data_IF_458656549052
#
_entry.id   IF_458656549052
#
_cell.length_a   1.000
_cell.length_b   1.000
_cell.length_c   1.000
_cell.angle_alpha   90.00
_cell.angle_beta   90.00
_cell.angle_gamma   90.00
#
_symmetry.space_group_name_H-M   'P 1'
#
loop_
_entity.id
_entity.type
_entity.pdbx_description
1 polymer ?
#
# COMPACT_ATOMS: atom_id res chain seq x y z
N UNK A 1 1.12 35.79 -19.27
CA UNK A 1 2.04 36.46 -18.60
C UNK A 1 2.03 35.36 -17.46
N UNK A 2 2.60 34.51 -16.91
CA UNK A 2 2.39 33.50 -16.30
C UNK A 2 1.80 33.45 -14.82
N UNK A 3 0.74 33.04 -14.66
CA UNK A 3 -0.42 33.27 -13.66
C UNK A 3 0.47 32.32 -12.24
N UNK A 4 1.01 32.76 -11.55
CA UNK A 4 1.65 32.15 -10.15
C UNK A 4 0.56 31.95 -9.52
N UNK A 5 -0.24 30.62 -9.19
CA UNK A 5 -0.72 30.30 -7.86
C UNK A 5 -0.03 30.84 -6.46
N UNK A 6 -1.06 31.46 -5.70
CA UNK A 6 -0.48 32.06 -4.60
C UNK A 6 -0.70 30.65 -2.76
N UNK A 7 -1.75 29.79 -3.16
CA UNK A 7 -1.70 28.99 -2.34
C UNK A 7 -2.27 29.40 -0.69
N UNK A 8 -2.86 31.18 -1.10
CA UNK A 8 -3.25 31.78 0.03
C UNK A 8 -4.81 32.10 -0.35
N UNK A 9 -5.19 32.07 -1.38
CA UNK A 9 -6.75 32.59 -1.97
C UNK A 9 -7.17 31.39 -2.49
N UNK A 10 -7.90 30.34 -2.13
CA UNK A 10 -8.02 29.09 -3.07
C UNK A 10 -9.31 29.80 -4.09
N UNK A 11 -10.09 30.80 -3.86
CA UNK A 11 -10.73 31.12 -5.20
C UNK A 11 -9.95 32.11 -6.06
N UNK A 12 -9.27 32.01 -5.66
CA UNK A 12 -8.63 33.28 -6.48
C UNK A 12 -7.57 32.25 -7.58
N UNK A 13 -6.87 30.97 -6.81
CA UNK A 13 -6.17 30.15 -7.20
C UNK A 13 -7.09 29.50 -8.52
N UNK A 14 -8.17 29.03 -8.15
CA UNK A 14 -9.22 28.17 -8.99
C UNK A 14 -9.57 29.35 -10.35
N UNK A 15 -9.55 30.37 -10.18
CA UNK A 15 -10.01 31.13 -11.01
C UNK A 15 -9.37 31.64 -11.97
N UNK A 16 -7.78 31.54 -11.62
CA UNK A 16 -6.49 31.34 -12.65
C UNK A 16 -6.12 30.18 -13.15
N UNK A 17 -6.80 29.13 -12.66
CA UNK A 17 -6.37 27.55 -13.24
C UNK A 17 -7.53 27.56 -14.18
N UNK A 18 -9.07 28.39 -14.17
CA UNK A 18 -9.93 28.08 -14.84
C UNK A 18 -9.65 29.04 -16.35
N UNK A 19 -8.08 30.16 -16.48
CA UNK A 19 -8.09 30.75 -17.03
C UNK A 19 -6.78 30.29 -17.54
N UNK A 20 -5.84 29.79 -17.12
CA UNK A 20 -4.81 28.85 -18.08
C UNK A 20 -4.88 28.40 -19.67
N UNK A 21 -4.08 28.76 -20.35
CA UNK A 21 -4.03 27.79 -21.84
C UNK A 21 -3.49 26.20 -21.12
N UNK A 22 -3.90 25.38 -22.28
CA UNK A 22 -3.99 24.24 -22.38
C UNK A 22 -2.39 23.94 -22.09
N UNK A 23 -1.44 24.62 -22.65
CA UNK A 23 -0.18 24.73 -22.44
C UNK A 23 0.62 25.18 -20.81
N UNK A 24 0.04 26.20 -20.53
CA UNK A 24 0.25 26.79 -19.22
C UNK A 24 0.07 25.55 -17.86
N UNK A 25 -1.55 24.47 -18.32
CA UNK A 25 -1.85 23.50 -17.49
C UNK A 25 -0.72 22.48 -17.76
N UNK A 26 0.24 22.04 -19.12
CA UNK A 26 1.06 20.92 -19.27
C UNK A 26 1.67 21.08 -18.69
N UNK A 27 2.64 22.88 -18.38
CA UNK A 27 3.54 22.78 -17.62
C UNK A 27 3.29 22.91 -15.99
N UNK A 28 2.07 23.58 -15.16
CA UNK A 28 1.62 23.87 -14.12
C UNK A 28 1.07 22.73 -13.49
N UNK A 29 0.33 22.13 -13.98
CA UNK A 29 -0.31 20.97 -13.45
C UNK A 29 0.73 20.07 -12.61
N UNK A 30 1.56 19.26 -13.80
CA UNK A 30 3.00 18.28 -13.30
C UNK A 30 3.74 18.87 -12.08
N UNK A 31 4.07 20.28 -12.40
CA UNK A 31 4.75 20.89 -10.59
C UNK A 31 4.35 21.00 -9.96
N UNK A 32 2.88 21.47 -9.54
CA UNK A 32 1.95 21.29 -8.48
C UNK A 32 1.94 20.04 -7.88
N UNK A 33 1.76 18.65 -8.96
CA UNK A 33 1.81 17.12 -8.15
C UNK A 33 3.01 16.81 -7.55
N UNK A 34 4.36 17.46 -8.65
CA UNK A 34 5.44 17.34 -8.06
C UNK A 34 5.73 17.99 -6.26
N UNK A 35 5.04 19.09 -5.89
CA UNK A 35 5.67 19.81 -4.89
C UNK A 35 4.30 19.10 -4.08
N UNK A 36 3.53 18.76 -4.05
CA UNK A 36 2.47 17.73 -3.14
C UNK A 36 3.14 16.94 -2.77
N UNK A 37 3.52 15.79 -3.66
CA UNK A 37 4.33 15.06 -3.40
C UNK A 37 6.01 15.26 -2.17
N UNK A 38 6.30 15.89 -2.83
CA UNK A 38 7.52 16.71 -1.44
C UNK A 38 7.19 16.81 0.04
N UNK A 39 6.00 17.60 -0.34
CA UNK A 39 4.87 18.14 1.29
C UNK A 39 4.75 16.36 1.87
N UNK A 40 4.21 15.58 0.55
CA UNK A 40 3.46 14.37 1.30
C UNK A 40 4.69 13.25 1.58
N UNK A 41 5.71 13.05 1.06
CA UNK A 41 6.67 12.29 1.53
C UNK A 41 7.19 12.83 2.95
N UNK A 42 7.71 14.27 3.46
CA UNK A 42 7.97 14.81 4.38
C UNK A 42 6.91 14.48 5.85
N UNK A 43 5.82 14.59 5.15
CA UNK A 43 4.39 14.22 6.25
C UNK A 43 4.92 12.89 6.36
N UNK A 44 5.10 12.03 5.67
CA UNK A 44 5.24 10.61 5.85
C UNK A 44 6.21 10.00 7.04
N UNK A 45 8.00 11.07 6.53
CA UNK A 45 8.95 10.58 7.86
C UNK A 45 8.50 11.43 9.48
N UNK A 46 7.76 12.55 9.03
CA UNK A 46 7.43 13.38 10.06
C UNK A 46 6.68 12.20 11.08
N UNK A 47 5.40 11.70 10.15
CA UNK A 47 4.68 10.65 11.24
C UNK A 47 5.74 9.53 11.52
N UNK A 48 6.22 9.28 10.91
CA UNK A 48 7.53 7.68 11.48
C UNK A 48 8.18 8.44 12.41
N UNK A 49 8.76 9.27 12.49
CA UNK A 49 9.83 10.03 13.65
C UNK A 49 8.72 10.27 14.74
N UNK A 50 7.33 10.46 14.49
CA UNK A 50 6.37 10.62 16.17
C UNK A 50 6.06 9.72 16.67
N UNK A 51 5.92 8.76 15.75
CA UNK A 51 5.86 7.08 15.89
C UNK A 51 7.16 6.76 17.03
N UNK A 52 8.47 6.51 16.51
CA UNK A 52 9.34 6.33 17.17
C UNK A 52 9.88 7.33 18.59
N UNK A 53 9.24 8.15 18.72
CA UNK A 53 9.26 8.98 19.78
C UNK A 53 8.92 8.30 20.84
N UNK A 54 7.08 8.31 20.44
CA UNK A 54 6.26 7.44 21.52
C UNK A 54 6.55 6.51 21.82
N UNK A 55 7.32 5.60 20.76
CA UNK A 55 7.53 4.62 21.26
C UNK A 55 8.83 4.28 21.96
N UNK A 56 9.48 5.06 21.86
CA UNK A 56 10.53 5.65 22.84
C UNK A 56 10.17 6.20 24.37
N UNK A 57 9.43 6.67 23.93
CA UNK A 57 8.97 7.65 26.14
C UNK A 57 8.38 6.00 26.32
N UNK A 58 7.51 5.36 26.01
CA UNK A 58 6.97 4.23 26.27
C UNK A 58 7.51 2.81 26.99
N UNK A 59 8.94 3.02 26.08
CA UNK A 59 9.83 1.93 26.82
C UNK A 59 10.63 2.39 28.04
N UNK A 60 10.88 4.12 27.86
CA UNK A 60 11.86 4.59 28.57
C UNK A 60 11.24 4.61 30.13
N UNK A 61 11.86 3.39 31.19
CA UNK A 61 11.51 3.47 32.40
C UNK A 61 11.19 1.65 32.49
N UNK A 62 10.87 1.12 31.70
CA UNK A 62 11.32 -0.48 32.08
C UNK A 62 12.93 -0.95 31.66
N UNK A 63 12.87 -1.98 32.83
CA UNK A 63 14.18 -3.02 32.45
C UNK A 63 14.37 -3.30 31.72
N UNK A 64 15.54 -3.51 30.60
CA UNK A 64 15.65 -4.45 29.66
C UNK A 64 15.71 -5.60 29.78
N UNK A 65 15.45 -6.61 31.02
CA UNK A 65 15.36 -7.62 31.38
C UNK A 65 14.06 -8.46 31.65
N UNK A 66 12.31 -6.99 31.51
CA UNK A 66 11.95 -7.46 31.46
C UNK A 66 10.49 -7.12 30.30
N UNK A 67 11.23 -6.54 29.19
CA UNK A 67 10.70 -6.84 27.92
C UNK A 67 9.81 -7.65 27.10
N UNK A 68 8.71 -8.05 28.25
CA UNK A 68 7.45 -8.75 27.73
C UNK A 68 7.47 -8.05 26.11
N UNK A 69 6.90 -9.31 25.05
CA UNK A 69 6.33 -8.84 23.92
C UNK A 69 5.11 -7.86 23.68
N UNK A 70 3.87 -8.56 24.93
CA UNK A 70 2.89 -7.41 24.84
C UNK A 70 3.45 -5.98 25.58
N UNK A 71 4.54 -5.65 25.52
CA UNK A 71 4.64 -4.13 26.11
C UNK A 71 4.87 -3.38 24.76
N UNK A 72 6.02 -4.40 23.78
CA UNK A 72 5.87 -3.54 22.63
C UNK A 72 5.19 -3.60 21.91
N UNK A 73 4.18 -4.53 21.82
CA UNK A 73 2.98 -4.28 20.89
C UNK A 73 2.17 -3.21 21.19
N UNK A 74 2.03 -2.77 22.79
CA UNK A 74 1.63 -2.48 22.94
C UNK A 74 1.73 -0.63 22.54
N UNK A 75 3.42 -0.61 23.06
CA UNK A 75 3.73 0.27 22.25
C UNK A 75 3.94 1.14 20.90
N UNK A 76 3.70 -0.36 19.81
CA UNK A 76 3.33 -0.27 18.47
C UNK A 76 2.24 0.66 18.96
N UNK A 77 1.31 -0.33 18.98
CA UNK A 77 -0.34 0.39 18.95
C UNK A 77 -0.63 1.83 19.15
N UNK A 78 0.28 2.38 20.39
CA UNK A 78 0.54 3.79 21.18
C UNK A 78 0.54 4.47 19.75
N UNK A 79 1.83 4.61 19.77
CA UNK A 79 2.78 4.90 18.67
C UNK A 79 2.27 5.25 17.09
N UNK A 80 1.43 3.77 16.49
CA UNK A 80 0.44 4.18 15.68
C UNK A 80 -0.54 4.74 15.95
N UNK A 81 -1.78 5.02 16.99
CA UNK A 81 -2.69 5.73 17.31
C UNK A 81 -2.45 7.33 17.83
N UNK A 82 -1.28 7.85 18.07
CA UNK A 82 -0.67 8.99 18.28
C UNK A 82 -0.42 9.42 16.82
N UNK A 83 -0.09 8.73 15.91
CA UNK A 83 0.02 9.00 14.62
C UNK A 83 -1.47 9.59 13.73
N UNK A 84 -1.84 8.44 13.90
CA UNK A 84 -3.31 8.89 13.42
C UNK A 84 -4.41 9.76 13.86
N UNK A 85 -3.64 10.20 15.47
CA UNK A 85 -4.33 11.17 15.90
C UNK A 85 -3.88 12.58 15.31
N UNK A 86 -2.32 12.80 15.73
CA UNK A 86 -1.93 14.26 15.41
C UNK A 86 -2.03 14.33 13.64
N UNK A 87 -1.85 13.56 12.67
CA UNK A 87 -1.90 14.06 11.13
C UNK A 87 -3.38 13.34 10.86
N UNK A 88 -4.41 13.19 11.49
CA UNK A 88 -6.06 13.03 11.54
C UNK A 88 -5.95 12.10 10.14
N UNK A 89 -5.79 11.05 10.20
CA UNK A 89 -5.76 9.47 9.30
C UNK A 89 -5.75 8.61 9.88
N UNK A 90 -6.44 7.32 9.06
CA UNK A 90 -6.64 6.24 10.02
C UNK A 90 -5.45 5.01 10.99
N UNK A 91 -5.74 4.83 11.48
CA UNK A 91 -4.85 3.77 12.21
C UNK A 91 -3.52 2.56 11.03
N UNK A 92 -4.92 2.51 9.99
CA UNK A 92 -4.25 1.46 8.62
C UNK A 92 -3.34 2.46 8.34
N UNK A 93 -3.19 3.82 7.94
CA UNK A 93 -2.57 4.21 7.37
C UNK A 93 -1.39 5.27 8.01
N UNK A 94 -1.98 5.41 9.41
CA UNK A 94 -0.61 5.35 9.95
C UNK A 94 0.29 4.27 10.14
N UNK A 95 -0.26 3.22 10.34
CA UNK A 95 1.21 1.99 9.71
C UNK A 95 1.67 2.00 8.55
N UNK A 96 1.07 2.47 7.26
CA UNK A 96 1.46 2.16 6.38
C UNK A 96 2.68 3.17 5.72
N UNK A 97 2.32 4.49 6.32
CA UNK A 97 3.30 5.28 6.84
C UNK A 97 4.44 4.96 7.17
N UNK A 98 4.60 4.29 8.62
CA UNK A 98 5.77 3.66 9.20
C UNK A 98 6.48 2.76 8.84
N UNK A 99 5.59 1.74 8.56
CA UNK A 99 6.20 0.76 7.33
C UNK A 99 7.08 1.18 6.17
N UNK A 100 6.27 2.06 5.15
CA UNK A 100 6.70 2.78 4.06
C UNK A 100 8.11 3.77 4.63
N UNK A 101 8.59 4.16 5.86
CA UNK A 101 9.12 4.78 6.46
C UNK A 101 10.92 4.66 7.18
N UNK A 102 10.57 2.74 7.32
CA UNK A 102 11.33 2.08 8.18
C UNK A 102 12.34 1.43 6.88
N UNK A 103 11.23 1.15 5.55
CA UNK A 103 11.73 0.04 4.18
C UNK A 103 12.88 1.61 3.47
N UNK A 104 12.21 2.90 3.21
CA UNK A 104 13.10 4.18 3.24
C UNK A 104 14.36 4.33 3.60
N UNK A 105 14.62 3.61 4.99
CA UNK A 105 15.73 4.07 5.64
C UNK A 105 16.66 3.21 4.61
N UNK A 106 16.21 1.44 4.76
CA UNK A 106 17.18 0.87 3.69
C UNK A 106 17.25 0.80 2.20
N UNK A 107 16.30 1.94 1.75
CA UNK A 107 16.59 1.91 0.35
C UNK A 107 16.84 3.37 -0.05
N UNK A 108 18.07 4.12 0.11
CA UNK A 108 17.94 5.32 -0.10
C UNK A 108 18.20 5.97 -1.25
N UNK A 109 17.92 5.59 -2.35
CA UNK A 109 17.57 5.94 -3.76
C UNK A 109 16.12 5.62 -4.35
N UNK A 110 15.47 4.89 -3.72
CA UNK A 110 13.74 5.19 -3.94
C UNK A 110 13.56 6.11 -3.12
N UNK A 111 14.58 6.60 -1.68
CA UNK A 111 14.09 7.51 -0.58
C UNK A 111 14.46 9.00 -0.96
N UNK A 112 15.38 9.09 -2.06
CA UNK A 112 15.77 10.15 -2.89
C UNK A 112 14.47 10.44 -3.56
N UNK A 113 14.20 9.67 -4.23
CA UNK A 113 13.20 10.03 -5.53
C UNK A 113 11.55 10.57 -5.06
N UNK A 114 10.98 9.71 -4.08
CA UNK A 114 10.15 10.08 -2.71
C UNK A 114 10.27 11.35 -2.70
N UNK A 115 11.04 11.69 -2.35
CA UNK A 115 11.80 13.13 -1.37
C UNK A 115 11.48 14.54 -2.02
N UNK A 116 12.21 13.93 -3.52
CA UNK A 116 12.01 14.95 -4.54
C UNK A 116 10.56 15.10 -5.27
N UNK A 117 9.81 14.21 -4.95
CA UNK A 117 7.95 14.22 -5.81
C UNK A 117 8.46 13.33 -6.96
N UNK A 118 8.91 12.68 -7.12
CA UNK A 118 9.11 11.93 -8.47
C UNK A 118 8.25 10.82 -8.41
N UNK A 119 7.89 10.06 -7.04
CA UNK A 119 7.19 8.95 -6.40
C UNK A 119 5.71 9.41 -5.81
N UNK A 120 4.88 9.27 -6.25
CA UNK A 120 3.73 8.90 -5.51
C UNK A 120 4.15 8.18 -4.09
N UNK A 121 3.12 8.49 -2.74
CA UNK A 121 3.03 7.53 -1.83
C UNK A 121 3.09 6.58 -2.04
N UNK A 122 1.96 5.87 -3.04
CA UNK A 122 1.74 4.49 -3.44
C UNK A 122 2.67 3.59 -3.93
N UNK A 123 3.42 4.46 -5.02
CA UNK A 123 4.61 3.75 -6.11
C UNK A 123 5.49 3.64 -5.19
N UNK A 124 5.97 4.49 -4.23
CA UNK A 124 7.24 4.48 -3.30
C UNK A 124 7.29 3.16 -2.72
N UNK A 125 6.13 3.04 -1.99
CA UNK A 125 5.63 1.82 -1.07
C UNK A 125 5.60 0.24 -2.05
N UNK A 126 4.83 0.47 -3.11
CA UNK A 126 5.47 -0.55 -4.34
C UNK A 126 6.65 -1.25 -4.25
N UNK A 127 7.44 -0.04 -4.98
CA UNK A 127 9.14 -0.31 -5.60
C UNK A 127 9.95 -0.65 -3.89
N UNK A 128 9.81 -0.08 -2.98
CA UNK A 128 10.20 -0.60 -1.53
C UNK A 128 10.09 -1.56 -1.16
N UNK A 129 9.13 -2.53 -1.23
CA UNK A 129 8.56 -3.27 -0.80
C UNK A 129 9.19 -4.44 -1.82
N UNK A 130 9.69 -3.97 -3.11
CA UNK A 130 9.76 -5.03 -4.25
C UNK A 130 11.40 -4.56 -3.98
N UNK A 131 12.10 -3.82 -3.57
CA UNK A 131 13.72 -3.81 -3.58
C UNK A 131 13.80 -5.27 -2.14
N UNK A 132 12.99 -4.59 -1.11
CA UNK A 132 12.61 -5.46 0.30
C UNK A 132 12.78 -7.14 -0.26
N UNK A 133 12.15 -7.56 -1.01
CA UNK A 133 11.98 -9.08 -1.70
C UNK A 133 13.35 -9.16 -2.50
N UNK A 134 13.55 -8.45 -3.02
CA UNK A 134 15.06 -8.99 -3.87
C UNK A 134 16.36 -8.64 -3.07
N UNK A 135 16.35 -7.69 -1.66
CA UNK A 135 17.25 -8.11 -0.78
C UNK A 135 17.18 -8.70 0.09
N UNK A 136 16.14 -9.45 0.25
CA UNK A 136 16.50 -11.07 1.62
C UNK A 136 16.76 -11.93 0.51
N UNK A 137 17.14 -11.93 -0.64
CA UNK A 137 17.10 -12.89 -1.43
C UNK A 137 19.42 -13.44 -1.42
N UNK A 138 19.92 -11.75 -1.61
CA UNK A 138 21.34 -12.41 -1.55
C UNK A 138 21.81 -12.51 -0.05
N UNK A 139 21.34 -12.45 0.84
CA UNK A 139 21.68 -13.06 1.93
C UNK A 139 21.81 -14.07 2.63
N UNK A 140 20.98 -15.43 1.65
CA UNK A 140 20.60 -17.03 1.92
C UNK A 140 21.80 -17.45 1.08
N UNK A 141 22.30 -17.09 -0.25
CA UNK A 141 22.80 -17.44 -0.82
C UNK A 141 24.18 -17.31 -0.82
N UNK A 142 25.13 -18.60 -0.47
CA UNK A 142 26.09 -19.11 -1.08
C UNK A 142 26.75 -18.97 -1.95
N UNK A 143 26.38 -18.14 -3.03
CA UNK A 143 27.15 -18.07 -4.34
C UNK A 143 28.37 -17.31 -4.81
N UNK A 144 28.95 -18.28 -5.15
CA UNK A 144 29.75 -18.20 -5.72
C UNK A 144 30.46 -16.95 -6.48
N UNK A 145 31.28 -16.13 -6.53
CA UNK A 145 31.80 -14.99 -6.92
C UNK A 145 32.13 -15.02 -7.81
N UNK A 146 31.45 -15.28 -9.25
CA UNK A 146 31.35 -15.31 -10.43
C UNK A 146 31.40 -13.64 -11.01
N UNK A 147 32.50 -12.86 -10.92
CA UNK A 147 32.94 -11.13 -11.11
C UNK A 147 32.90 -11.20 -12.19
N UNK A 148 31.41 -10.86 -12.52
CA UNK A 148 31.28 -10.32 -13.90
C UNK A 148 30.61 -8.55 -13.93
N UNK A 149 31.17 -7.57 -13.90
CA UNK A 149 31.47 -5.96 -13.79
C UNK A 149 30.44 -5.23 -13.95
N UNK A 150 29.54 -4.96 -13.60
CA UNK A 150 28.31 -4.17 -13.41
C UNK A 150 26.44 -4.81 -13.01
N UNK A 151 26.83 -5.63 -12.27
CA UNK A 151 25.40 -5.88 -11.66
C UNK A 151 24.55 -4.77 -10.47
N UNK A 152 23.91 -4.15 -11.30
CA UNK A 152 22.92 -3.92 -10.60
C UNK A 152 22.39 -3.59 -9.76
N UNK A 153 22.13 -3.33 -8.72
CA UNK A 153 21.61 -3.31 -7.31
C UNK A 153 19.76 -3.56 -7.74
N UNK A 154 18.97 -4.53 -6.80
CA UNK A 154 17.54 -4.03 -7.38
C UNK A 154 17.32 -3.34 -6.92
N UNK A 155 17.64 -2.21 -6.53
CA UNK A 155 17.00 -0.78 -5.84
C UNK A 155 16.93 0.17 -7.30
N UNK A 156 18.23 -0.12 -7.94
CA UNK A 156 18.45 0.78 -9.49
C UNK A 156 17.21 -0.31 -10.46
N UNK A 157 17.62 -1.76 -10.65
CA UNK A 157 16.08 -1.58 -11.15
C UNK A 157 14.64 -1.37 -10.68
N UNK A 158 14.46 -1.45 -9.50
CA UNK A 158 13.22 -1.15 -9.37
C UNK A 158 13.35 0.43 -9.93
N UNK A 159 14.14 1.32 -9.54
CA UNK A 159 14.14 2.70 -10.39
C UNK A 159 13.78 2.58 -11.67
N UNK A 160 14.52 1.89 -12.32
CA UNK A 160 14.14 2.04 -13.92
C UNK A 160 13.15 1.58 -14.29
N UNK A 161 12.41 0.81 -13.54
CA UNK A 161 11.05 0.33 -13.87
C UNK A 161 10.24 1.42 -13.14
N UNK A 162 10.20 2.21 -11.75
CA UNK A 162 9.79 3.34 -11.64
C UNK A 162 9.24 4.30 -12.42
N UNK A 163 10.60 4.71 -12.84
CA UNK A 163 10.83 5.91 -14.16
C UNK A 163 9.46 5.56 -15.34
N UNK A 164 9.61 4.64 -15.48
CA UNK A 164 8.44 4.25 -17.01
C UNK A 164 7.25 5.06 -16.57
N UNK A 165 6.63 5.42 -17.94
CA UNK A 165 4.75 5.93 -17.69
C UNK A 165 4.41 3.84 -17.52
N UNK A 166 3.93 3.62 -16.46
CA UNK A 166 3.01 2.81 -16.14
C UNK A 166 2.45 2.80 -15.11
N UNK A 167 0.80 2.12 -15.13
CA UNK A 167 0.00 2.11 -13.53
C UNK A 167 0.54 1.61 -12.67
N UNK A 168 0.37 1.90 -11.36
CA UNK A 168 0.71 0.98 -10.07
C UNK A 168 0.51 -0.28 -10.49
N UNK A 169 -0.22 -1.09 -11.14
CA UNK A 169 -0.74 -2.25 -11.15
C UNK A 169 0.57 -3.19 -12.22
N UNK A 170 0.90 -2.58 -12.83
CA UNK A 170 1.48 -2.74 -13.98
C UNK A 170 2.63 -2.66 -13.90
N UNK A 171 3.12 -1.79 -12.98
CA UNK A 171 4.26 -1.25 -11.99
C UNK A 171 4.84 -2.97 -11.38
N UNK A 172 4.05 -3.39 -10.30
CA UNK A 172 3.83 -4.32 -9.60
C UNK A 172 4.13 -5.49 -10.46
N UNK A 173 3.49 -5.81 -11.04
CA UNK A 173 3.77 -7.47 -11.74
C UNK A 173 5.14 -7.09 -12.51
N UNK A 174 5.56 -5.94 -12.88
CA UNK A 174 6.79 -6.05 -14.11
C UNK A 174 7.89 -5.87 -12.83
N UNK A 175 7.89 -5.51 -11.58
CA UNK A 175 8.59 -6.10 -10.43
C UNK A 175 8.54 -6.86 -10.24
N UNK A 176 7.51 -7.70 -9.51
CA UNK A 176 7.18 -9.53 -9.55
C UNK A 176 8.23 -10.01 -10.61
N UNK A 177 7.86 -9.81 -11.66
CA UNK A 177 8.62 -10.50 -12.71
C UNK A 177 9.98 -10.79 -12.82
N UNK A 178 10.85 -9.70 -12.76
CA UNK A 178 11.83 -8.91 -12.81
C UNK A 178 12.73 -9.46 -11.46
N UNK A 179 12.10 -9.59 -10.25
CA UNK A 179 12.07 -10.57 -9.46
C UNK A 179 12.10 -11.81 -9.88
N UNK A 180 11.41 -12.58 -10.16
CA UNK A 180 11.19 -13.95 -10.39
C UNK A 180 12.17 -14.21 -11.27
N UNK A 181 12.58 -13.02 -12.67
CA UNK A 181 13.53 -13.96 -13.38
C UNK A 181 15.18 -13.66 -13.00
N UNK A 182 15.28 -12.77 -11.89
CA UNK A 182 16.24 -12.54 -11.37
C UNK A 182 16.87 -13.79 -10.01
N UNK A 183 16.48 -14.05 -9.11
CA UNK A 183 15.75 -14.63 -8.37
C UNK A 183 14.71 -15.73 -8.53
N UNK A 184 14.79 -17.15 -9.12
CA UNK A 184 13.74 -18.23 -9.32
C UNK A 184 13.71 -18.86 -8.44
N UNK A 185 14.75 -18.60 -7.22
CA UNK A 185 14.56 -19.70 -5.67
C UNK A 185 13.84 -18.71 -4.47
N UNK A 186 13.78 -17.58 -5.05
CA UNK A 186 13.13 -16.69 -4.36
C UNK A 186 11.61 -17.43 -3.99
N UNK A 187 11.58 -17.33 -5.23
CA UNK A 187 9.68 -17.76 -5.36
C UNK A 187 9.64 -19.01 -5.24
N UNK A 188 10.44 -19.94 -4.49
CA UNK A 188 10.23 -21.43 -3.65
C UNK A 188 10.51 -20.91 -2.35
N UNK A 189 11.06 -20.17 -1.96
CA UNK A 189 10.82 -20.14 -0.74
C UNK A 189 9.53 -18.82 -0.34
N UNK A 190 9.30 -17.79 -0.46
CA UNK A 190 7.89 -17.65 -0.82
C UNK A 190 6.74 -18.57 -1.15
N UNK A 191 7.19 -19.28 -2.36
CA UNK A 191 6.01 -20.60 -2.53
C UNK A 191 6.20 -21.37 -0.94
N UNK A 192 6.60 -21.80 0.05
CA UNK A 192 6.89 -22.44 0.85
C UNK A 192 6.17 -21.88 2.00
N UNK A 193 6.76 -20.59 2.49
CA UNK A 193 5.98 -19.24 2.86
C UNK A 193 4.32 -19.51 2.87
N UNK A 194 3.99 -19.24 1.36
CA UNK A 194 2.90 -18.96 0.60
C UNK A 194 2.55 -20.94 0.67
N UNK A 195 2.71 -21.77 1.18
CA UNK A 195 2.37 -23.07 1.27
C UNK A 195 1.66 -22.87 2.84
N UNK A 196 2.36 -22.60 3.01
CA UNK A 196 1.89 -22.19 4.40
C UNK A 196 0.91 -21.44 4.87
N UNK A 197 0.71 -20.28 4.07
CA UNK A 197 -0.50 -19.49 4.21
C UNK A 197 -1.58 -19.40 3.28
N UNK A 198 -1.13 -20.32 1.97
CA UNK A 198 -2.34 -20.80 1.31
C UNK A 198 -3.11 -22.11 1.57
N UNK A 199 -3.60 -21.51 2.24
CA UNK A 199 -4.32 -22.92 3.16
C UNK A 199 -4.99 -22.37 4.76
N UNK A 200 -4.61 -21.29 4.86
CA UNK A 200 -5.69 -20.95 5.92
C UNK A 200 -6.48 -20.03 5.57
N UNK A 201 -7.71 -20.23 5.95
CA UNK A 201 -9.15 -19.24 5.86
C UNK A 201 -8.90 -19.07 7.23
N UNK A 202 -8.86 -18.05 7.64
CA UNK A 202 -9.17 -17.40 9.08
C UNK A 202 -10.49 -16.54 9.16
N UNK A 203 -11.01 -17.03 10.26
CA UNK A 203 -12.29 -16.65 10.29
C UNK A 203 -12.44 -15.83 12.17
N UNK A 204 -12.40 -14.84 12.37
CA UNK A 204 -12.04 -14.14 13.47
C UNK A 204 -13.64 -13.43 14.04
N UNK A 205 -14.22 -13.54 14.92
CA UNK A 205 -14.99 -12.94 15.55
C UNK A 205 -14.93 -11.68 15.57
N UNK A 206 -15.76 -10.35 15.05
CA UNK A 206 -15.52 -9.32 15.45
C UNK A 206 -16.65 -8.50 16.32
N UNK A 207 -17.18 -7.26 16.04
CA UNK A 207 -17.78 -6.63 16.79
C UNK A 207 -19.36 -7.08 16.40
N UNK A 208 -20.02 -7.39 17.86
CA UNK A 208 -21.91 -7.23 16.95
C UNK A 208 -22.32 -8.30 16.69
N UNK A 209 -21.00 -9.39 16.73
CA UNK A 209 -21.83 -10.94 16.34
C UNK A 209 -21.57 -10.97 14.49
N UNK A 210 -20.60 -10.10 14.17
CA UNK A 210 -20.27 -10.23 12.93
C UNK A 210 -18.27 -10.87 12.73
N UNK A 211 -17.91 -11.56 11.45
CA UNK A 211 -16.64 -11.97 11.85
C UNK A 211 -15.89 -11.63 10.75
N UNK A 212 -14.98 -11.43 10.81
CA UNK A 212 -13.91 -11.01 9.48
C UNK A 212 -13.31 -12.44 9.00
N UNK A 213 -13.55 -12.24 7.94
CA UNK A 213 -13.20 -13.51 7.07
C UNK A 213 -11.33 -13.37 6.47
N UNK A 214 -10.62 -13.57 6.47
CA UNK A 214 -9.57 -13.35 5.73
C UNK A 214 -8.41 -14.76 5.47
N UNK A 215 -8.17 -14.48 3.77
CA UNK A 215 -7.28 -15.83 3.20
C UNK A 215 -6.62 -15.06 2.53
N UNK A 216 -5.15 -16.17 2.55
CA UNK A 216 -4.19 -16.04 1.08
C UNK A 216 -4.63 -16.80 0.20
N UNK A 217 -5.06 -16.66 -1.15
CA UNK A 217 -5.35 -17.66 -2.13
C UNK A 217 -4.38 -17.40 -3.13
N UNK A 218 -4.60 -18.47 -4.16
CA UNK A 218 -3.56 -18.43 -5.40
C UNK A 218 -4.14 -17.17 -6.27
N UNK A 219 -3.44 -16.46 -7.06
CA UNK A 219 -4.05 -15.87 -7.88
C UNK A 219 -5.47 -15.96 -8.34
N UNK A 220 -5.17 -16.95 -9.13
CA UNK A 220 -6.58 -17.28 -9.95
C UNK A 220 -7.05 -17.57 -9.41
N UNK A 221 -7.50 -18.16 -8.16
CA UNK A 221 -8.71 -18.19 -7.08
C UNK A 221 -8.82 -16.77 -6.97
N UNK A 222 -8.55 -15.83 -6.68
CA UNK A 222 -8.65 -14.33 -6.38
C UNK A 222 -9.91 -13.80 -7.84
N UNK A 223 -8.88 -13.65 -8.75
CA UNK A 223 -9.90 -13.69 -9.88
C UNK A 223 -11.04 -14.22 -10.02
N UNK A 224 -11.42 -15.72 -10.01
CA UNK A 224 -12.16 -16.32 -10.11
C UNK A 224 -13.24 -15.85 -9.41
N UNK A 225 -12.83 -15.59 -8.09
CA UNK A 225 -13.64 -15.34 -6.41
C UNK A 225 -15.01 -13.33 -7.19
N UNK A 226 -13.45 -12.57 -7.19
CA UNK A 226 -13.62 -11.32 -7.32
C UNK A 226 -14.71 -11.75 -8.73
N UNK A 227 -14.44 -12.31 -9.88
CA UNK A 227 -15.23 -12.41 -11.06
C UNK A 227 -16.58 -12.83 -10.78
N UNK A 228 -16.89 -13.74 -10.50
CA UNK A 228 -17.96 -14.41 -9.67
C UNK A 228 -19.01 -13.27 -9.01
N UNK A 229 -18.58 -12.73 -7.64
CA UNK A 229 -18.81 -11.78 -6.95
C UNK A 229 -19.80 -10.74 -8.05
N UNK A 230 -18.89 -10.68 -8.80
CA UNK A 230 -18.87 -8.59 -9.51
C UNK A 230 -20.23 -9.45 -10.77
N UNK A 231 -20.34 -10.55 -11.06
CA UNK A 231 -21.34 -11.09 -12.13
C UNK A 231 -22.63 -11.41 -11.85
N UNK A 232 -22.61 -11.64 -10.02
CA UNK A 232 -23.61 -11.82 -9.64
C UNK A 232 -24.34 -10.74 -9.21
N UNK A 233 -23.71 -9.75 -8.53
CA UNK A 233 -24.05 -8.01 -8.76
C UNK A 233 -24.16 -7.30 -10.12
N UNK A 234 -24.12 -7.69 -10.83
CA UNK A 234 -24.83 -7.27 -12.27
C UNK A 234 -25.84 -8.08 -12.81
N UNK A 235 -26.05 -9.35 -12.93
CA UNK A 235 -26.97 -10.08 -13.14
C UNK A 235 -28.27 -9.66 -11.27
N UNK A 236 -28.16 -9.57 -10.62
CA UNK A 236 -28.80 -9.33 -9.64
C UNK A 236 -29.13 -7.96 -9.02
N UNK A 237 -28.59 -6.34 -9.21
CA UNK A 237 -28.91 -5.50 -8.44
C UNK A 237 -28.74 -4.58 -9.78
N UNK A 238 -29.40 -3.59 -9.19
CA UNK A 238 -29.58 -2.60 -10.50
C UNK A 238 -28.73 -1.68 -10.31
N UNK A 239 -28.34 -0.23 -11.03
CA UNK A 239 -27.95 1.15 -10.54
C UNK A 239 -28.79 1.70 -10.08
N UNK A 240 -29.92 1.77 -9.28
CA UNK A 240 -31.16 2.22 -8.39
C UNK A 240 -30.80 1.48 -6.74
N UNK A 241 -29.84 0.50 -7.12
CA UNK A 241 -29.50 -0.29 -5.39
C UNK A 241 -29.36 0.61 -4.20
N UNK A 242 -29.93 1.09 -3.11
CA UNK A 242 -29.07 2.05 -2.64
C UNK A 242 -27.89 1.60 -1.77
N UNK A 243 -27.83 0.44 -1.85
CA UNK A 243 -26.74 -0.30 -0.77
C UNK A 243 -24.84 0.06 -1.89
N UNK A 244 -24.06 0.38 -1.20
CA UNK A 244 -22.81 0.20 -1.52
C UNK A 244 -22.14 -1.06 -1.95
N UNK A 245 -21.01 -0.64 -2.70
CA UNK A 245 -20.84 -1.93 -3.72
C UNK A 245 -19.96 -2.98 -2.30
N UNK A 246 -19.67 -2.66 -0.90
CA UNK A 246 -19.27 -3.59 -0.19
C UNK A 246 -20.07 -4.13 0.64
N UNK A 247 -21.18 -4.11 1.01
CA UNK A 247 -22.61 -4.68 1.89
C UNK A 247 -23.04 -5.75 0.32
N UNK A 248 -22.86 -5.28 -0.82
CA UNK A 248 -23.48 -6.26 -1.83
C UNK A 248 -22.11 -7.10 -2.18
N UNK A 249 -21.11 -6.87 -2.02
CA UNK A 249 -20.12 -8.12 -2.45
C UNK A 249 -20.21 -9.21 -1.27
N UNK A 250 -20.49 -8.73 0.15
CA UNK A 250 -20.40 -9.52 1.15
C UNK A 250 -21.69 -10.66 1.15
N UNK A 251 -23.75 -9.89 0.64
CA UNK A 251 -24.21 -11.00 0.38
C UNK A 251 -23.89 -11.77 -0.55
N UNK A 252 -23.51 -11.02 -1.88
CA UNK A 252 -22.88 -11.70 -2.90
C UNK A 252 -22.34 -13.13 -2.38
N UNK A 253 -21.09 -13.11 -1.48
CA UNK A 253 -20.18 -14.32 -1.26
C UNK A 253 -20.98 -14.85 -0.25
N UNK A 254 -21.90 -14.37 0.31
CA UNK A 254 -23.01 -15.10 0.73
C UNK A 254 -23.69 -16.09 0.61
N UNK A 255 -24.64 -15.65 -1.00
CA UNK A 255 -24.99 -16.84 -2.05
C UNK A 255 -23.75 -17.54 -2.44
N UNK A 256 -22.85 -17.22 -2.91
CA UNK A 256 -21.95 -18.05 -3.92
C UNK A 256 -21.33 -19.38 -2.87
N UNK A 257 -21.54 -19.06 -1.16
CA UNK A 257 -21.10 -20.07 -0.53
C UNK A 257 -21.94 -21.00 0.57
N UNK A 258 -23.16 -20.71 -0.37
CA UNK A 258 -24.89 -21.03 0.32
C UNK A 258 -24.88 -20.92 1.42
N UNK A 259 -24.35 -20.05 2.37
CA UNK A 259 -25.32 -19.03 3.83
C UNK A 259 -26.64 -19.26 3.21
N UNK A 260 -27.90 -19.83 4.13
CA UNK A 260 -28.96 -19.98 4.61
C UNK A 260 -29.21 -18.40 4.53
N UNK A 261 -30.22 -18.41 3.65
CA UNK A 261 -30.92 -16.61 3.62
C UNK A 261 -30.26 -15.72 3.06
N UNK A 262 -28.75 -16.09 2.29
CA UNK A 262 -27.96 -15.03 1.94
C UNK A 262 -28.35 -15.17 0.09
N UNK A 263 -29.35 -14.20 -0.43
CA UNK A 263 -29.69 -14.37 -1.61
C UNK A 263 -29.65 -12.44 -1.52
N UNK A 264 -28.45 -12.19 -2.51
CA UNK A 264 -28.67 -10.93 -3.20
C UNK A 264 -29.49 -10.96 -4.16
N UNK A 265 -30.66 -9.97 -3.48
CA UNK A 265 -31.93 -9.57 -4.21
C UNK A 265 -31.73 -7.97 -4.48
N UNK A 266 -32.44 -7.57 -5.33
CA UNK A 266 -32.12 -6.06 -5.86
C UNK A 266 -33.19 -5.14 -4.66
N UNK A 267 -32.47 -4.02 -3.89
CA UNK A 267 -33.41 -3.56 -3.12
C UNK A 267 -33.83 -2.50 -3.26
N UNK A 268 -34.14 -1.89 -4.65
CA UNK A 268 -34.54 -0.69 -5.34
C UNK A 268 -35.78 -0.14 -5.42
N UNK A 269 -36.63 -1.89 -4.98
CA UNK A 269 -38.43 -1.68 -4.91
C UNK A 269 -38.83 -1.85 -6.30
N UNK A 270 -38.00 -1.83 -7.29
CA UNK A 270 -38.75 -2.05 -8.54
C UNK A 270 -38.25 -3.53 -9.40
#
# INVERSE_FOLDING_TARGET
MSSVLTFTDPDADAAAIAAMSRDELTETGPDLLRESRKYEARTVLAAAALAERVYRERLAGQSEVEVWGSVIEHADKLARAEVSLQFKVSRSKAGSWIALADLLEKFPLIRAAYLNGELSTNRASIMARAAQRGADTDTDSDSVDTGDESEMSFEEIVLDYGSRATTDPVLSQQLDAALISMNPDSVIEDRDTLTDLVGHVTITPDVAGHSSLGAVVPAHYGVFLTTQINALIDERTCRKDPRRLGPRRGIALGEITGVPGAHLDCECGQ
#
